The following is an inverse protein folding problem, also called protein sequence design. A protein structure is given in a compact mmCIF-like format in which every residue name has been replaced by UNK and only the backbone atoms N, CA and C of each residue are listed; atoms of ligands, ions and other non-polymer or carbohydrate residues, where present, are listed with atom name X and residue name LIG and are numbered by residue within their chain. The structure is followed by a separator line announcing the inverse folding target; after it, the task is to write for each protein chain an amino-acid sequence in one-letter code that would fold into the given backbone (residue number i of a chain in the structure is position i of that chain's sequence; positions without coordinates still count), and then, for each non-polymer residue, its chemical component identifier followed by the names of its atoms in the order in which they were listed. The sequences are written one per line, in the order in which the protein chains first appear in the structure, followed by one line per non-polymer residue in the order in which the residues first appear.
data_IF_721425738057
#
_entry.id   IF_721425738057
#
_cell.length_a   1.000
_cell.length_b   1.000
_cell.length_c   1.000
_cell.angle_alpha   90.00
_cell.angle_beta   90.00
_cell.angle_gamma   90.00
#
_symmetry.space_group_name_H-M   'P 1'
#
loop_
_entity.id
_entity.type
_entity.pdbx_description
1 polymer ?
#
# COMPACT_ATOMS: atom_id res chain seq x y z
N UNK A 1 4.34 2.49 -13.35
CA UNK A 1 4.13 1.20 -13.82
C UNK A 1 3.11 0.51 -14.04
N UNK A 2 2.24 0.58 -14.49
CA UNK A 2 0.66 -0.05 -15.16
C UNK A 2 0.51 -1.87 -15.16
N UNK A 3 -0.77 -1.90 -14.47
CA UNK A 3 -0.83 -3.22 -14.41
C UNK A 3 -0.11 -4.12 -13.52
N UNK A 4 0.50 -3.84 -12.32
CA UNK A 4 1.50 -4.43 -11.99
C UNK A 4 0.84 -4.69 -10.58
N UNK A 5 0.83 -5.94 -9.77
CA UNK A 5 -0.19 -6.18 -8.58
C UNK A 5 1.05 -5.45 -7.59
N UNK A 6 0.01 -4.73 -6.50
CA UNK A 6 0.74 -4.04 -5.23
C UNK A 6 -0.28 -5.05 -4.35
N UNK A 7 0.90 -5.45 -2.83
CA UNK A 7 0.64 -6.04 -1.68
C UNK A 7 0.78 -5.01 -0.29
N UNK A 8 -0.44 -5.22 0.35
CA UNK A 8 -0.24 -4.75 1.68
C UNK A 8 -0.53 -5.82 2.24
N UNK A 9 0.65 -5.92 3.14
CA UNK A 9 0.54 -6.90 4.32
C UNK A 9 0.82 -6.41 5.61
N UNK A 10 0.65 -7.09 6.97
CA UNK A 10 1.25 -7.11 8.03
C UNK A 10 -0.38 -7.02 8.99
N UNK A 11 0.13 -6.22 9.92
CA UNK A 11 -0.88 -6.00 11.12
C UNK A 11 -1.18 -4.81 11.38
N UNK A 12 -2.50 -4.74 11.69
CA UNK A 12 -3.36 -3.20 12.03
C UNK A 12 -4.24 -3.42 12.69
N UNK A 13 -5.02 -2.59 13.27
CA UNK A 13 -6.03 -2.30 14.22
C UNK A 13 -6.63 -4.10 15.13
N UNK A 14 -5.55 -4.57 15.06
CA UNK A 14 -5.98 -6.15 16.00
C UNK A 14 -6.26 -7.31 14.99
N UNK A 15 -5.80 -7.29 13.70
CA UNK A 15 -6.47 -7.68 12.39
C UNK A 15 -4.89 -8.11 11.81
N UNK A 16 -4.65 -9.41 11.06
CA UNK A 16 -3.85 -9.45 9.95
C UNK A 16 -4.80 -8.58 8.75
N UNK A 17 -3.46 -8.28 7.63
CA UNK A 17 -3.73 -7.54 6.64
C UNK A 17 -3.02 -8.34 5.71
N UNK A 18 -3.37 -8.86 4.27
CA UNK A 18 -3.07 -9.40 3.17
C UNK A 18 -3.82 -8.66 2.60
N UNK A 19 -3.78 -8.30 1.42
CA UNK A 19 -4.39 -7.27 0.38
C UNK A 19 -4.11 -7.39 -1.07
N UNK A 20 -4.44 -7.48 -1.96
CA UNK A 20 -3.78 -7.47 -3.17
C UNK A 20 -4.87 -6.04 -4.08
N UNK A 21 -3.86 -5.48 -4.23
CA UNK A 21 -4.40 -4.66 -5.78
C UNK A 21 -3.77 -4.77 -7.13
N UNK A 22 -4.13 -3.93 -8.10
CA UNK A 22 -3.34 -3.27 -9.67
C UNK A 22 -3.31 -1.87 -9.52
N UNK A 23 -2.07 -1.62 -9.69
CA UNK A 23 -1.86 -0.62 -10.34
C UNK A 23 -2.67 0.39 -11.38
N UNK A 24 -3.35 1.15 -11.48
CA UNK A 24 -3.68 1.78 -12.38
C UNK A 24 -5.70 1.98 -12.15
N UNK A 25 -6.14 1.12 -11.08
CA UNK A 25 -7.43 1.11 -10.52
C UNK A 25 -8.06 2.42 -9.63
N UNK A 26 -6.90 3.42 -9.70
CA UNK A 26 -7.26 4.36 -8.80
C UNK A 26 -6.34 5.49 -9.48
N UNK A 27 -7.11 5.97 -10.33
CA UNK A 27 -6.63 7.65 -11.38
C UNK A 27 -6.28 8.86 -11.18
N UNK A 28 -7.13 8.70 -10.04
CA UNK A 28 -6.79 9.71 -8.85
C UNK A 28 -6.24 10.41 -8.47
N UNK A 29 -4.85 9.27 -8.32
CA UNK A 29 -3.76 9.36 -7.71
C UNK A 29 -2.68 8.85 -8.98
N UNK A 30 -2.87 9.29 -10.15
CA UNK A 30 -2.30 9.38 -11.35
C UNK A 30 -2.44 7.89 -12.30
N UNK A 31 -1.77 7.85 -13.69
CA UNK A 31 -2.31 6.62 -14.72
C UNK A 31 -1.79 5.19 -13.96
N UNK A 32 -1.39 5.32 -12.63
CA UNK A 32 -0.40 4.11 -12.19
C UNK A 32 -1.06 3.83 -10.81
N UNK A 33 -2.09 4.81 -10.50
CA UNK A 33 -2.58 5.09 -8.81
C UNK A 33 -3.16 3.91 -8.38
N UNK A 34 -2.73 3.86 -7.22
CA UNK A 34 -3.35 1.91 -6.41
C UNK A 34 -4.09 2.96 -5.44
N UNK A 35 -5.03 2.00 -4.44
CA UNK A 35 -5.52 2.09 -2.97
C UNK A 35 -5.84 0.97 -2.29
N UNK A 36 -5.50 1.35 -1.00
CA UNK A 36 -6.06 0.22 -0.40
C UNK A 36 -6.91 1.42 1.16
N UNK A 37 -8.26 0.72 1.57
CA UNK A 37 -8.95 1.20 2.51
C UNK A 37 -8.71 0.63 3.72
N UNK A 38 -8.20 1.14 4.63
CA UNK A 38 -7.50 0.54 5.94
C UNK A 38 -8.69 0.52 6.71
N UNK A 39 -9.46 1.35 7.15
CA UNK A 39 -11.20 1.44 7.89
C UNK A 39 -11.59 3.16 7.74
N UNK A 40 -12.38 2.93 8.30
CA UNK A 40 -12.95 4.23 8.57
C UNK A 40 -12.70 5.28 9.32
N UNK A 41 -11.75 4.72 10.59
CA UNK A 41 -11.24 5.83 11.71
C UNK A 41 -9.76 5.72 11.36
N UNK A 42 -9.18 7.21 11.62
CA UNK A 42 -7.46 6.89 12.21
C UNK A 42 -6.64 6.29 12.94
N UNK A 43 -6.31 5.38 12.38
CA UNK A 43 -5.67 4.51 13.74
C UNK A 43 -4.02 4.40 13.99
N UNK A 44 -3.62 4.77 14.52
CA UNK A 44 -1.98 5.16 14.72
C UNK A 44 -0.87 3.75 14.66
N UNK A 45 -0.52 3.24 13.53
CA UNK A 45 0.50 2.30 13.77
C UNK A 45 2.02 2.57 13.16
N UNK A 46 3.12 1.89 13.55
CA UNK A 46 4.40 2.30 13.16
C UNK A 46 5.19 0.94 12.67
N UNK A 47 5.29 0.75 11.40
CA UNK A 47 5.98 -0.58 10.73
C UNK A 47 5.53 -1.80 11.16
N UNK A 48 4.16 -1.55 11.10
CA UNK A 48 3.31 -3.03 11.34
C UNK A 48 2.68 -3.23 9.94
N UNK A 49 2.16 -2.34 9.09
CA UNK A 49 1.79 -2.11 7.65
C UNK A 49 2.94 -2.39 6.77
N UNK A 50 3.17 -2.92 5.66
CA UNK A 50 3.85 -2.83 4.52
C UNK A 50 3.33 -2.85 3.15
N UNK A 51 3.71 -1.90 2.53
CA UNK A 51 3.52 -2.38 0.81
C UNK A 51 4.49 -2.91 0.40
N UNK A 52 4.28 -3.99 -1.14
CA UNK A 52 5.10 -4.44 -1.87
C UNK A 52 4.70 -4.71 -2.93
N UNK A 53 5.50 -4.00 -4.62
CA UNK A 53 5.22 -4.54 -5.95
C UNK A 53 5.37 -5.72 -6.32
N UNK A 54 4.62 -7.07 -6.83
CA UNK A 54 4.98 -8.25 -7.57
C UNK A 54 4.64 -8.38 -8.83
N UNK A 55 5.61 -9.31 -9.31
CA UNK A 55 5.61 -10.25 -10.69
C UNK A 55 3.69 -10.37 -10.80
N UNK A 56 3.36 -11.59 -12.21
CA UNK A 56 2.40 -11.97 -12.52
C UNK A 56 2.52 -13.23 -12.27
N UNK A 57 3.90 -13.81 -11.83
CA UNK A 57 4.14 -15.10 -10.88
C UNK A 57 3.65 -14.98 -8.74
N UNK A 58 3.44 -13.78 -8.74
CA UNK A 58 3.71 -13.34 -7.39
C UNK A 58 4.83 -13.22 -6.81
N UNK A 59 6.19 -13.23 -7.31
CA UNK A 59 7.30 -12.84 -7.14
C UNK A 59 7.45 -11.51 -6.60
N UNK A 60 8.26 -11.11 -5.82
CA UNK A 60 8.29 -9.59 -5.08
C UNK A 60 9.24 -8.77 -6.30
N UNK A 61 8.95 -7.33 -6.75
CA UNK A 61 9.47 -6.66 -7.12
C UNK A 61 10.34 -5.99 -6.87
N UNK A 62 10.12 -5.75 -5.08
CA UNK A 62 10.64 -4.73 -4.52
C UNK A 62 10.84 -5.44 -3.21
N UNK A 63 11.31 -4.96 -2.15
CA UNK A 63 11.67 -5.18 -0.87
C UNK A 63 10.19 -4.83 -0.18
N UNK A 64 9.80 -5.04 0.84
CA UNK A 64 8.89 -4.42 1.63
C UNK A 64 9.01 -3.49 2.31
N UNK A 65 8.12 -2.03 2.08
CA UNK A 65 8.57 -0.53 2.44
C UNK A 65 7.56 -0.96 3.76
N UNK A 66 7.64 -0.70 4.67
CA UNK A 66 7.02 -0.25 5.86
C UNK A 66 6.61 0.77 5.74
N UNK A 67 5.36 1.18 6.25
CA UNK A 67 4.17 2.38 6.70
C UNK A 67 3.80 2.94 7.87
N UNK A 68 3.57 4.15 7.58
CA UNK A 68 3.23 4.53 9.54
C UNK A 68 1.77 4.79 9.31
N UNK A 69 0.51 4.60 9.66
CA UNK A 69 -0.12 5.22 9.47
C UNK A 69 -0.74 6.06 11.41
N UNK A 70 -1.41 6.93 11.20
CA UNK A 70 -1.83 8.30 12.34
C UNK A 70 -2.69 8.14 13.06
N UNK A 71 -3.44 8.57 13.76
CA UNK A 71 -4.63 8.72 14.57
C UNK A 71 -4.98 10.23 14.82
N UNK A 72 -4.77 10.82 13.84
CA UNK A 72 -4.98 12.53 13.15
C UNK A 72 -6.08 12.22 11.97
N UNK A 73 -7.12 12.90 11.89
CA UNK A 73 -7.77 12.95 10.97
C UNK A 73 -7.36 13.81 9.89
N UNK A 74 -6.45 14.63 9.94
CA UNK A 74 -5.64 15.61 9.19
C UNK A 74 -4.60 14.83 8.18
N UNK A 75 -3.93 13.43 8.25
CA UNK A 75 -3.22 12.30 8.39
C UNK A 75 -3.60 10.96 7.63
N UNK A 76 -4.79 11.40 7.16
CA UNK A 76 -5.38 9.77 6.81
C UNK A 76 -5.20 9.14 5.78
N UNK A 77 -3.81 9.90 5.03
CA UNK A 77 -3.99 9.04 3.50
C UNK A 77 -1.76 9.26 3.95
N UNK A 78 -1.62 7.69 3.24
CA UNK A 78 -0.14 7.36 2.97
C UNK A 78 -0.14 7.42 1.31
N UNK A 79 1.04 8.09 0.50
CA UNK A 79 1.09 8.16 -0.69
C UNK A 79 2.59 7.27 -0.95
N UNK A 80 2.64 6.18 -1.50
CA UNK A 80 3.76 5.86 -1.81
C UNK A 80 3.82 5.44 -3.27
N UNK A 81 5.06 5.67 -3.95
CA UNK A 81 5.13 6.09 -5.34
C UNK A 81 6.88 5.09 -5.53
N UNK A 82 6.34 4.25 -6.13
CA UNK A 82 7.49 3.22 -7.14
C UNK A 82 7.96 3.88 -7.97
N UNK A 83 9.39 4.15 -8.29
CA UNK A 83 9.66 4.37 -9.21
C UNK A 83 11.07 3.10 -9.58
N UNK A 84 11.08 2.74 -11.06
CA UNK A 84 12.29 1.76 -11.49
C UNK A 84 13.70 2.53 -11.39
N UNK A 85 14.50 1.50 -10.45
CA UNK A 85 15.98 2.40 -10.60
C UNK A 85 16.26 1.96 -11.64
N UNK A 86 16.90 3.21 -12.09
CA UNK A 86 18.32 3.10 -13.48
C UNK A 86 18.81 1.94 -14.04
#
# INVERSE_FOLDING_TARGET
MFGIAVRLSGFYNGKTKNELTVSGIAPSYGKSGFEFVLGAVPIASSGQLSIQILDQAGLPLSDNIPINTYGDCGKNLVLVKFKKNP
#
